data_IF_480304308044
#
_entry.id   IF_480304308044
#
_cell.length_a   1.000
_cell.length_b   1.000
_cell.length_c   1.000
_cell.angle_alpha   90.00
_cell.angle_beta   90.00
_cell.angle_gamma   90.00
#
_symmetry.space_group_name_H-M   'P 1'
#
loop_
_entity.id
_entity.type
_entity.pdbx_description
1 polymer ?
#
# COMPACT_ATOMS: atom_id res chain seq x y z
N UNK A 1 -7.15 2.19 -9.20
CA UNK A 1 -5.55 2.48 -9.53
C UNK A 1 -5.56 3.86 -8.83
N UNK A 2 -5.30 4.51 -8.03
CA UNK A 2 -4.93 5.56 -7.23
C UNK A 2 -4.56 6.04 -6.38
N UNK A 3 -2.99 5.42 -5.79
CA UNK A 3 -2.41 5.22 -4.95
C UNK A 3 -1.01 6.19 -4.92
N UNK A 4 -1.13 6.84 -4.03
CA UNK A 4 0.31 7.77 -4.05
C UNK A 4 1.55 7.10 -2.86
N UNK A 5 2.29 7.59 -3.38
CA UNK A 5 3.39 7.19 -1.90
C UNK A 5 4.04 8.24 -1.34
N UNK A 6 3.42 8.75 -0.62
CA UNK A 6 3.57 9.95 0.53
C UNK A 6 4.94 9.91 1.51
N UNK A 7 5.49 8.78 1.99
CA UNK A 7 6.80 9.17 2.73
C UNK A 7 7.07 8.15 3.02
N UNK A 8 8.51 7.73 2.86
CA UNK A 8 9.41 6.59 3.44
C UNK A 8 9.25 6.44 4.54
N UNK A 9 9.19 5.50 5.66
CA UNK A 9 8.91 5.41 6.97
C UNK A 9 10.18 4.17 7.57
N UNK A 10 11.25 4.04 7.46
CA UNK A 10 11.76 2.72 7.88
C UNK A 10 12.34 1.71 6.80
N UNK A 11 12.07 0.80 7.14
CA UNK A 11 11.85 -0.25 6.26
C UNK A 11 10.39 -0.69 5.04
N UNK A 12 9.78 0.42 5.22
CA UNK A 12 8.23 0.98 4.88
C UNK A 12 8.39 1.85 4.14
N UNK A 13 7.30 1.73 2.98
CA UNK A 13 6.77 2.44 2.14
C UNK A 13 5.16 2.91 2.77
N UNK A 14 4.71 3.91 2.59
CA UNK A 14 3.22 4.78 3.26
C UNK A 14 2.94 5.32 1.72
N UNK A 15 1.70 4.26 1.48
CA UNK A 15 1.02 4.70 0.57
C UNK A 15 -0.75 5.26 0.77
N UNK A 16 -0.88 6.01 0.01
CA UNK A 16 -2.58 6.21 -0.12
C UNK A 16 -3.00 7.00 -0.93
N UNK A 17 -4.04 6.14 -0.82
CA UNK A 17 -5.29 6.00 -1.84
C UNK A 17 -5.91 7.46 -1.74
N UNK A 18 -6.24 8.63 -2.32
CA UNK A 18 -6.61 9.86 -2.13
C UNK A 18 -8.20 9.90 -2.92
N UNK A 19 -8.88 8.94 -3.15
CA UNK A 19 -10.07 8.83 -3.82
C UNK A 19 -10.98 8.12 -2.75
N UNK A 20 -10.00 6.74 -2.19
CA UNK A 20 -10.67 5.86 -0.72
C UNK A 20 -10.17 6.95 0.45
N UNK A 21 -9.26 7.75 0.11
CA UNK A 21 -8.77 8.39 1.44
C UNK A 21 -8.06 7.27 2.40
N UNK A 22 -8.02 6.03 1.60
CA UNK A 22 -7.28 4.66 2.67
C UNK A 22 -5.78 4.62 2.58
N UNK A 23 -4.73 4.51 3.77
CA UNK A 23 -3.85 4.74 3.81
C UNK A 23 -3.21 3.37 4.51
N UNK A 24 -1.86 2.41 3.97
CA UNK A 24 -1.83 1.32 4.22
C UNK A 24 0.08 1.58 4.09
N UNK A 25 1.03 1.24 5.09
CA UNK A 25 2.77 0.74 5.29
C UNK A 25 2.51 -0.56 4.22
N UNK A 26 3.87 -0.39 3.28
CA UNK A 26 3.99 -1.45 2.60
C UNK A 26 5.28 -1.71 3.14
N UNK A 27 5.35 -2.96 2.98
CA UNK A 27 7.25 -3.02 3.47
C UNK A 27 7.98 -3.06 1.94
N UNK A 28 9.12 -2.75 2.24
CA UNK A 28 10.45 -2.81 1.15
C UNK A 28 11.17 -3.83 1.05
N UNK A 29 10.75 -4.98 1.65
CA UNK A 29 11.20 -5.94 1.38
C UNK A 29 11.13 -7.14 -0.46
N UNK A 30 11.81 -7.72 -0.54
CA UNK A 30 11.93 -8.52 -1.98
C UNK A 30 10.63 -9.80 -2.23
N UNK A 31 10.47 -10.40 -1.09
CA UNK A 31 9.70 -11.41 -0.90
C UNK A 31 7.83 -10.98 0.29
N UNK A 32 6.92 -10.87 -0.36
CA UNK A 32 5.76 -10.33 0.36
C UNK A 32 4.59 -11.52 -0.06
N UNK A 33 4.40 -11.86 1.36
CA UNK A 33 3.37 -13.10 1.16
C UNK A 33 1.89 -12.79 0.17
N UNK A 34 1.21 -13.66 -0.88
CA UNK A 34 0.87 -13.49 -1.98
C UNK A 34 -0.89 -12.78 -1.15
N UNK A 35 -0.88 -13.44 -0.33
CA UNK A 35 -2.44 -12.83 0.47
C UNK A 35 -2.49 -11.73 0.96
N UNK A 36 -0.64 -11.13 2.00
CA UNK A 36 -0.76 -10.09 1.91
C UNK A 36 -0.93 -8.76 1.16
N UNK A 37 -0.18 -9.21 -0.27
CA UNK A 37 -0.54 -8.40 -1.65
C UNK A 37 -1.81 -8.54 -1.79
N UNK A 38 -2.17 -9.32 -1.98
CA UNK A 38 -3.66 -9.23 -2.39
C UNK A 38 -4.54 -8.46 -1.52
N UNK A 39 -4.45 -8.39 0.06
CA UNK A 39 -5.20 -7.63 1.18
C UNK A 39 -4.65 -6.19 0.37
N UNK A 40 -3.73 -5.66 0.49
CA UNK A 40 -3.24 -4.64 -0.19
C UNK A 40 -3.61 -4.16 -1.44
N UNK A 41 -4.01 -4.67 -2.19
CA UNK A 41 -3.95 -4.13 -3.48
C UNK A 41 -6.09 -4.11 -3.18
N UNK A 42 -6.55 -4.94 -2.61
CA UNK A 42 -7.92 -5.01 -1.89
C UNK A 42 -8.20 -3.30 -1.06
N UNK A 43 -7.60 -3.06 -0.31
CA UNK A 43 -7.80 -2.00 0.03
C UNK A 43 -7.63 -0.81 -0.22
N UNK A 44 -6.18 -0.71 -1.05
CA UNK A 44 -5.82 0.35 -1.81
C UNK A 44 -6.52 0.51 -3.05
N UNK A 45 -7.26 -0.35 -3.72
CA UNK A 45 -7.89 -0.39 -5.35
C UNK A 45 -9.08 0.68 -4.93
N UNK A 46 -9.51 1.66 -5.49
CA UNK A 46 -10.63 1.92 -5.76
C UNK A 46 -11.78 1.25 -6.59
N UNK A 47 -12.82 0.44 -6.04
CA UNK A 47 -13.29 -0.44 -6.84
C UNK A 47 -14.78 0.34 -6.59
#
# INVERSE_FOLDING_TARGET
>A
MGCVLVRHVGKHDFYTNYKTKQSQPVPRHKEINENLAKAFIRKLSDN
#
